data_IF_810000058322
#
_entry.id   IF_810000058322
#
_cell.length_a   1.000
_cell.length_b   1.000
_cell.length_c   1.000
_cell.angle_alpha   90.00
_cell.angle_beta   90.00
_cell.angle_gamma   90.00
#
_symmetry.space_group_name_H-M   'P 1'
#
loop_
_entity.id
_entity.type
_entity.pdbx_description
1 polymer ?
#
# COMPACT_ATOMS: atom_id res chain seq x y z
N UNK A 1 -4.41 4.73 5.57
CA UNK A 1 -3.48 4.95 4.06
C UNK A 1 -3.95 6.19 3.71
N UNK A 2 -2.60 6.65 2.77
CA UNK A 2 -3.11 7.65 1.24
C UNK A 2 -2.73 6.98 0.17
N UNK A 3 -3.00 7.79 -1.17
CA UNK A 3 -2.98 7.17 -2.38
C UNK A 3 -2.29 8.57 -2.85
N UNK A 4 -1.61 8.11 -3.95
CA UNK A 4 -0.38 9.26 -4.98
C UNK A 4 0.78 10.13 -3.32
N UNK A 5 1.47 9.19 -2.92
CA UNK A 5 2.77 9.82 -2.13
C UNK A 5 3.52 9.88 -2.95
N UNK A 6 4.65 11.27 -2.44
CA UNK A 6 5.67 11.89 -3.50
C UNK A 6 6.39 11.34 -4.13
N UNK A 7 6.62 11.20 -5.70
CA UNK A 7 7.85 9.84 -6.52
C UNK A 7 9.11 10.84 -6.81
N UNK A 8 9.64 10.62 -6.44
CA UNK A 8 11.17 11.19 -7.51
C UNK A 8 10.75 10.71 -8.87
N UNK A 9 11.67 11.42 -9.77
CA UNK A 9 12.40 11.33 -11.13
C UNK A 9 12.42 9.37 -11.60
N UNK A 10 12.65 8.68 -10.53
CA UNK A 10 12.74 7.50 -10.80
C UNK A 10 11.80 6.15 -9.89
N UNK A 11 10.82 6.84 -9.96
CA UNK A 11 9.44 6.12 -9.49
C UNK A 11 9.88 5.85 -7.73
N UNK A 12 11.44 6.25 -7.38
CA UNK A 12 11.19 5.89 -6.08
C UNK A 12 10.41 6.79 -5.05
N UNK A 13 9.84 6.31 -4.09
CA UNK A 13 9.47 6.65 -2.90
C UNK A 13 10.08 8.37 -2.62
N UNK A 14 9.52 9.54 -2.10
CA UNK A 14 10.28 10.62 -1.60
C UNK A 14 9.92 10.12 0.40
N UNK A 15 11.04 10.21 0.76
CA UNK A 15 11.63 10.30 2.30
C UNK A 15 10.74 11.33 3.10
N UNK A 16 9.77 10.30 4.00
CA UNK A 16 9.71 11.78 4.83
C UNK A 16 9.91 12.63 5.77
N UNK A 17 10.85 11.62 6.30
CA UNK A 17 11.94 12.33 7.36
C UNK A 17 13.79 11.84 6.88
N UNK A 18 14.49 12.70 7.04
CA UNK A 18 16.25 12.65 7.07
C UNK A 18 16.56 11.17 7.64
N UNK A 19 15.70 10.52 8.74
CA UNK A 19 15.50 8.45 9.29
C UNK A 19 14.86 7.85 8.73
N UNK A 20 14.20 8.52 7.87
CA UNK A 20 13.56 7.09 7.25
C UNK A 20 14.26 6.28 5.91
N UNK A 21 14.67 5.23 6.82
CA UNK A 21 15.21 4.41 5.08
C UNK A 21 14.58 3.51 4.27
N UNK A 22 14.30 3.28 3.17
CA UNK A 22 13.61 1.79 2.54
C UNK A 22 14.75 0.69 2.89
N UNK A 23 14.72 -0.35 4.10
CA UNK A 23 14.99 -1.33 4.19
C UNK A 23 14.95 -2.57 3.48
N UNK A 24 13.46 -2.68 2.61
CA UNK A 24 13.34 -3.53 1.77
C UNK A 24 12.62 -3.28 0.35
N UNK A 25 12.92 -3.35 -0.81
CA UNK A 25 12.31 -3.21 -1.94
C UNK A 25 11.85 -4.64 -2.51
N UNK A 26 10.75 -4.68 -2.57
CA UNK A 26 10.42 -6.30 -3.21
C UNK A 26 9.76 -5.47 -4.56
N UNK A 27 10.18 -6.76 -5.65
CA UNK A 27 9.94 -6.58 -7.38
C UNK A 27 8.17 -7.46 -7.47
N UNK A 28 7.55 -7.38 -7.98
CA UNK A 28 6.33 -7.85 -8.97
C UNK A 28 5.51 -7.97 -7.68
N UNK A 29 4.80 -7.21 -7.19
CA UNK A 29 4.31 -7.24 -5.88
C UNK A 29 2.92 -6.90 -6.33
N UNK A 30 1.93 -8.04 -6.23
CA UNK A 30 0.52 -7.10 -6.23
C UNK A 30 0.17 -7.05 -5.29
N UNK A 31 -1.37 -6.12 -5.19
CA UNK A 31 -1.86 -5.42 -3.99
C UNK A 31 -3.47 -5.46 -4.46
N UNK A 32 -4.37 -5.74 -3.30
CA UNK A 32 -5.23 -5.19 -2.98
C UNK A 32 -6.21 -4.89 -1.82
N UNK A 33 -6.63 -3.44 -2.12
CA UNK A 33 -7.57 -2.90 -0.92
C UNK A 33 -8.95 -2.87 -1.44
N UNK A 34 -9.61 -3.62 -0.10
CA UNK A 34 -10.95 -3.68 -0.19
C UNK A 34 -11.36 -2.56 0.86
N UNK A 35 -12.20 -1.79 0.63
CA UNK A 35 -12.54 -0.48 1.46
C UNK A 35 -14.15 -0.39 1.34
N UNK A 36 -14.68 -0.88 2.25
CA UNK A 36 -16.49 -0.76 2.74
C UNK A 36 -16.94 -1.90 3.42
N UNK A 37 -18.01 -2.10 4.33
CA UNK A 37 -19.34 -2.97 4.50
C UNK A 37 -19.89 -2.06 5.49
N UNK A 38 -20.01 -0.97 4.60
CA UNK A 38 -21.63 -0.04 5.09
C UNK A 38 -22.28 0.50 4.13
N UNK A 39 -23.39 0.68 4.28
CA UNK A 39 -24.17 1.24 3.60
C UNK A 39 -24.47 2.41 3.58
N UNK A 40 -24.64 3.63 2.37
CA UNK A 40 -24.37 3.00 0.82
C UNK A 40 -23.73 3.74 0.74
N UNK A 41 -22.18 4.02 -0.20
CA UNK A 41 -21.46 4.42 -0.98
C UNK A 41 -20.09 4.73 -1.32
N UNK A 42 -19.52 4.25 -0.32
CA UNK A 42 -18.13 4.42 -0.32
C UNK A 42 -16.87 3.28 -0.14
N UNK A 43 -17.54 2.66 -1.00
CA UNK A 43 -17.27 1.42 -0.93
C UNK A 43 -15.74 1.57 -2.38
N UNK A 44 -14.14 1.41 -2.22
CA UNK A 44 -13.69 1.64 -2.46
C UNK A 44 -12.78 0.64 -2.70
N UNK A 45 -12.43 -0.36 -4.30
CA UNK A 45 -11.27 -1.09 -4.26
C UNK A 45 -10.60 -0.86 -5.22
N UNK A 46 -9.24 -0.88 -4.97
CA UNK A 46 -7.89 -0.30 -5.19
C UNK A 46 -6.94 -1.66 -5.69
N UNK A 47 -6.51 -1.80 -6.68
CA UNK A 47 -5.59 -2.83 -6.88
C UNK A 47 -4.26 -2.57 -7.40
N UNK A 48 -3.65 -3.66 -7.53
CA UNK A 48 -2.60 -3.38 -8.66
C UNK A 48 -1.67 -4.22 -8.66
N UNK A 49 -1.42 -5.37 -9.75
CA UNK A 49 -1.25 -5.82 -10.72
C UNK A 49 -0.16 -6.27 -10.86
N UNK A 50 1.18 -5.42 -10.69
CA UNK A 50 2.64 -5.65 -10.74
C UNK A 50 3.49 -4.64 -10.57
N UNK A 51 3.17 -4.16 -9.16
CA UNK A 51 4.05 -3.18 -9.00
C UNK A 51 5.63 -3.16 -8.08
N UNK A 52 6.39 -2.10 -7.57
CA UNK A 52 7.29 -2.45 -6.46
C UNK A 52 6.71 -1.85 -5.26
N UNK A 53 6.93 -2.91 -3.86
CA UNK A 53 6.75 -2.92 -2.27
C UNK A 53 7.67 -2.35 -1.67
N UNK A 54 8.22 -0.84 -1.54
CA UNK A 54 8.87 -0.27 -0.16
C UNK A 54 8.85 -0.35 0.83
N UNK A 55 9.86 -0.89 1.90
CA UNK A 55 9.46 -1.38 3.13
C UNK A 55 10.33 -0.08 3.54
N UNK A 56 10.09 0.53 4.78
CA UNK A 56 10.71 1.29 5.59
C UNK A 56 10.36 0.93 7.12
N UNK A 57 10.75 1.34 8.39
CA UNK A 57 10.67 1.62 9.88
C UNK A 57 9.24 2.28 9.88
N UNK A 58 8.97 2.99 9.08
CA UNK A 58 7.66 3.98 9.20
C UNK A 58 6.44 3.29 8.48
N UNK A 59 6.39 3.03 7.65
CA UNK A 59 5.58 2.34 5.96
C UNK A 59 5.64 1.94 5.71
N UNK A 60 4.87 1.10 4.33
CA UNK A 60 4.73 0.37 3.34
C UNK A 60 4.27 1.77 2.26
N UNK A 61 5.11 1.70 0.97
CA UNK A 61 4.73 2.37 -0.51
C UNK A 61 4.93 1.67 -1.07
N UNK A 62 3.43 1.30 -1.83
CA UNK A 62 3.51 0.97 -3.10
C UNK A 62 3.63 1.63 -4.42
N UNK A 63 4.38 1.21 -5.29
CA UNK A 63 3.63 1.88 -6.83
C UNK A 63 3.85 0.82 -8.04
N UNK A 64 2.97 1.38 -8.44
CA UNK A 64 2.20 0.67 -9.80
C UNK A 64 3.23 0.98 -10.84
N UNK A 65 3.70 -0.51 -11.41
CA UNK A 65 4.40 -0.35 -12.80
C UNK A 65 4.38 -0.57 -13.99
N UNK A 66 3.00 -1.18 -14.22
CA UNK A 66 2.15 -1.61 -15.37
C UNK A 66 1.31 0.23 -15.41
N UNK A 67 1.91 0.55 -16.66
CA UNK A 67 1.41 1.18 -17.17
C UNK A 67 -0.45 1.47 -17.93
N UNK A 68 -0.75 0.13 -17.82
CA UNK A 68 -1.97 -0.43 -18.44
C UNK A 68 -3.09 -0.18 -17.33
N UNK A 69 -2.75 0.16 -15.69
CA UNK A 69 -3.43 0.47 -14.43
C UNK A 69 -3.79 1.83 -14.26
N UNK A 70 -4.68 2.18 -15.09
CA UNK A 70 -4.85 4.20 -15.51
C UNK A 70 -5.33 4.49 -14.19
N UNK A 71 -6.00 3.59 -13.20
CA UNK A 71 -7.13 3.83 -12.01
C UNK A 71 -6.33 4.12 -10.68
N UNK A 72 -4.91 3.36 -10.63
CA UNK A 72 -4.25 3.13 -9.36
C UNK A 72 -3.06 3.47 -9.48
N UNK A 73 -1.85 4.51 -8.96
CA UNK A 73 -0.76 4.23 -9.16
C UNK A 73 0.37 4.73 -7.85
N UNK A 74 -0.45 4.96 -6.84
CA UNK A 74 0.68 4.47 -5.65
C UNK A 74 0.00 4.32 -4.64
N UNK A 75 0.47 3.92 -3.30
CA UNK A 75 0.06 4.05 -1.87
C UNK A 75 1.10 4.33 -0.59
N UNK A 76 0.65 5.31 0.05
CA UNK A 76 1.57 4.75 1.78
C UNK A 76 1.02 4.69 2.11
N UNK A 77 1.30 3.55 3.40
CA UNK A 77 0.61 2.51 4.79
C UNK A 77 1.68 3.11 5.76
N UNK A 78 1.27 3.90 6.10
CA UNK A 78 1.76 3.96 7.91
C UNK A 78 1.77 2.64 8.31
N UNK A 79 3.02 2.07 8.99
CA UNK A 79 2.85 0.59 9.77
C UNK A 79 1.74 0.97 11.08
N UNK A 80 2.14 1.38 11.69
CA UNK A 80 1.24 2.44 12.83
C UNK A 80 -0.48 1.90 12.23
N UNK A 81 -0.91 1.85 10.99
CA UNK A 81 -2.31 2.04 11.00
C UNK A 81 -3.05 0.58 10.50
N UNK A 82 -1.76 -0.67 10.53
CA UNK A 82 -2.29 -1.71 10.40
C UNK A 82 -2.67 -2.48 11.90
N UNK A 83 -3.85 -2.91 11.52
CA UNK A 83 -4.84 -3.65 12.91
C UNK A 83 -3.59 -4.91 13.30
N UNK A 84 -3.63 -5.12 14.68
CA UNK A 84 -3.07 -6.34 15.58
C UNK A 84 -3.42 -7.59 14.41
N UNK A 85 -4.46 -7.63 13.84
CA UNK A 85 -4.91 -8.69 13.40
C UNK A 85 -4.93 -9.11 11.79
N UNK A 86 -3.41 -9.20 11.85
CA UNK A 86 -2.74 -9.21 10.59
C UNK A 86 -2.20 -10.80 10.41
N UNK A 87 -2.16 -11.33 9.56
CA UNK A 87 -1.29 -12.66 8.89
C UNK A 87 -0.39 -12.75 7.63
N UNK A 88 0.47 -13.50 7.97
CA UNK A 88 1.14 -14.45 6.77
C UNK A 88 0.45 -15.47 6.20
N UNK A 89 0.37 -15.66 5.08
CA UNK A 89 -0.06 -16.85 4.49
C UNK A 89 0.79 -17.33 3.40
N UNK A 90 1.35 -18.31 3.38
CA UNK A 90 2.40 -19.34 2.63
C UNK A 90 1.33 -20.55 2.11
N UNK A 91 0.93 -20.63 0.83
CA UNK A 91 0.55 -21.50 0.67
C UNK A 91 0.98 -22.57 -0.16
N UNK A 92 0.41 -24.02 -0.33
CA UNK A 92 1.39 -24.49 -0.87
C UNK A 92 1.01 -24.95 -2.15
N UNK A 93 0.39 -23.95 -3.03
CA UNK A 93 0.52 -23.67 -4.16
C UNK A 93 -0.03 -22.30 -4.20
N UNK A 94 1.29 -21.44 -4.94
CA UNK A 94 0.89 -19.92 -5.21
C UNK A 94 1.84 -19.09 -4.71
N UNK A 95 1.69 -17.60 -4.60
CA UNK A 95 2.44 -16.96 -3.92
C UNK A 95 2.25 -16.94 -2.53
N UNK A 96 3.15 -16.05 -1.46
CA UNK A 96 3.01 -15.60 -0.43
C UNK A 96 2.27 -14.55 -0.26
N UNK A 97 1.03 -14.68 0.60
CA UNK A 97 0.42 -12.99 1.06
C UNK A 97 0.26 -12.52 2.62
N UNK A 98 0.42 -11.48 2.43
CA UNK A 98 0.21 -10.42 3.24
C UNK A 98 -0.91 -9.91 3.84
N UNK A 99 -1.55 -10.28 4.59
CA UNK A 99 -3.00 -9.81 5.37
C UNK A 99 -3.14 -8.75 6.40
N UNK A 100 -4.36 -8.00 5.80
CA UNK A 100 -4.23 -7.04 7.50
C UNK A 100 -5.63 -6.26 7.25
N UNK A 101 -5.76 -6.13 8.21
CA UNK A 101 -7.46 -4.83 8.56
C UNK A 101 -6.45 -3.71 8.76
N UNK A 102 -6.37 -2.31 7.74
CA UNK A 102 -5.74 -0.88 7.72
C UNK A 102 -7.24 -0.24 8.44
N UNK A 103 -6.79 0.62 9.58
CA UNK A 103 -7.50 1.39 9.87
C UNK A 103 -7.68 2.87 8.61
N UNK A 104 -8.48 3.59 8.49
CA UNK A 104 -8.73 4.97 7.64
C UNK A 104 -7.86 5.93 8.43
N UNK A 105 -6.86 6.55 7.45
CA UNK A 105 -6.92 8.17 8.38
C UNK A 105 -7.94 8.91 8.30
N UNK A 106 -7.68 9.59 9.76
CA UNK A 106 -9.14 10.89 9.60
C UNK A 106 -8.53 11.63 8.79
N UNK A 107 -9.60 11.83 7.58
CA UNK A 107 -9.63 13.10 6.93
C UNK A 107 -9.93 14.15 7.78
N UNK A 108 -9.02 15.04 7.86
CA UNK A 108 -9.42 16.81 8.13
C UNK A 108 -10.01 17.39 7.25
N UNK A 109 -11.55 17.19 8.02
CA UNK A 109 -12.50 18.42 7.55
C UNK A 109 -12.02 19.92 8.13
N UNK A 110 -12.08 20.82 7.22
CA UNK A 110 -11.93 21.87 7.31
C UNK A 110 -12.85 22.65 6.18
#
# INVERSE_FOLDING_TARGET
MSVDPILLHDNSPMLITPFERFIFVLDDVSFNVYSGAGYPGQGGVYYGKRGRLYVSSYRLVYVELDPSNRHFRSFSLPLYNIESSHRFCVPYFGRPTYEGIVSSVPGRNY
#
